data_IF_899026314777
#
_entry.id   IF_899026314777
#
_cell.length_a   1.000
_cell.length_b   1.000
_cell.length_c   1.000
_cell.angle_alpha   90.00
_cell.angle_beta   90.00
_cell.angle_gamma   90.00
#
_symmetry.space_group_name_H-M   'P 1'
#
loop_
_entity.id
_entity.type
_entity.pdbx_description
1 polymer ?
2 non-polymer ?
3 non-polymer ?
4 water ?
#
# COMPACT_ATOMS: atom_id res chain seq x y z
N UNK A 2 6.23 -16.65 -9.26
CA UNK A 2 5.13 -15.70 -9.37
C UNK A 2 5.04 -14.80 -8.13
N UNK A 3 5.10 -13.50 -8.34
CA UNK A 3 4.97 -12.56 -7.25
C UNK A 3 3.51 -12.42 -6.88
N UNK A 4 3.26 -12.22 -5.60
CA UNK A 4 1.92 -11.90 -5.16
C UNK A 4 1.89 -10.44 -4.74
N UNK A 5 1.11 -9.64 -5.45
CA UNK A 5 1.00 -8.21 -5.18
C UNK A 5 -0.35 -7.90 -4.53
N UNK A 6 -0.34 -7.14 -3.44
CA UNK A 6 -1.58 -6.74 -2.79
C UNK A 6 -1.69 -5.22 -2.72
N UNK A 7 -2.79 -4.68 -3.21
CA UNK A 7 -3.06 -3.25 -3.08
C UNK A 7 -4.04 -3.01 -1.92
N UNK A 8 -3.78 -1.97 -1.13
CA UNK A 8 -4.62 -1.60 -0.01
C UNK A 8 -4.98 -0.13 -0.15
N UNK A 9 -6.25 0.17 -0.34
CA UNK A 9 -6.68 1.56 -0.47
C UNK A 9 -7.60 1.95 0.69
N UNK A 10 -7.43 3.16 1.22
CA UNK A 10 -8.05 3.53 2.48
C UNK A 10 -9.01 4.70 2.49
N UNK A 11 -9.55 5.11 1.35
CA UNK A 11 -10.56 6.14 1.42
C UNK A 11 -11.84 5.56 2.02
N UNK A 12 -12.46 6.32 2.93
CA UNK A 12 -13.76 5.95 3.49
C UNK A 12 -14.91 6.45 2.62
N UNK A 13 -14.61 7.08 1.49
CA UNK A 13 -15.68 7.60 0.65
C UNK A 13 -15.90 6.71 -0.55
N UNK A 14 -17.14 6.63 -1.00
CA UNK A 14 -17.48 5.86 -2.18
C UNK A 14 -16.95 6.61 -3.39
N UNK A 15 -16.76 5.89 -4.49
CA UNK A 15 -16.23 6.48 -5.71
C UNK A 15 -14.86 7.13 -5.49
N UNK A 16 -13.99 6.40 -4.79
CA UNK A 16 -12.67 6.87 -4.40
C UNK A 16 -11.72 7.04 -5.59
N UNK A 17 -11.18 8.23 -5.78
CA UNK A 17 -10.17 8.38 -6.83
C UNK A 17 -8.87 7.69 -6.40
N UNK A 18 -8.63 7.64 -5.09
CA UNK A 18 -7.45 6.95 -4.55
C UNK A 18 -7.49 5.48 -4.95
N UNK A 19 -8.66 4.87 -4.84
CA UNK A 19 -8.84 3.48 -5.24
C UNK A 19 -8.52 3.27 -6.73
N UNK A 20 -8.95 4.22 -7.56
CA UNK A 20 -8.67 4.16 -9.00
C UNK A 20 -7.17 4.25 -9.26
N UNK A 21 -6.48 5.03 -8.44
CA UNK A 21 -5.04 5.18 -8.55
C UNK A 21 -4.35 3.86 -8.19
N UNK A 22 -4.80 3.23 -7.11
CA UNK A 22 -4.22 1.97 -6.67
C UNK A 22 -4.47 0.86 -7.69
N UNK A 23 -5.68 0.84 -8.24
CA UNK A 23 -6.04 -0.15 -9.24
C UNK A 23 -5.17 0.04 -10.48
N UNK A 24 -4.97 1.29 -10.87
CA UNK A 24 -4.08 1.60 -11.99
C UNK A 24 -2.65 1.07 -11.73
N UNK A 25 -2.13 1.34 -10.54
CA UNK A 25 -0.79 0.89 -10.19
C UNK A 25 -0.72 -0.63 -10.19
N UNK A 26 -1.77 -1.28 -9.68
CA UNK A 26 -1.78 -2.73 -9.61
C UNK A 26 -1.77 -3.35 -11.01
N UNK A 27 -2.60 -2.82 -11.90
CA UNK A 27 -2.64 -3.29 -13.28
C UNK A 27 -1.31 -3.07 -14.01
N UNK A 28 -0.66 -1.94 -13.72
CA UNK A 28 0.62 -1.59 -14.32
C UNK A 28 1.69 -2.62 -13.97
N UNK A 29 1.75 -2.98 -12.69
CA UNK A 29 2.73 -3.95 -12.24
C UNK A 29 2.44 -5.33 -12.84
N UNK A 30 1.17 -5.72 -12.84
CA UNK A 30 0.78 -7.05 -13.34
C UNK A 30 1.01 -7.20 -14.84
N UNK A 31 0.91 -6.10 -15.59
CA UNK A 31 1.13 -6.15 -17.03
C UNK A 31 2.61 -6.30 -17.40
N UNK A 32 3.49 -6.16 -16.42
CA UNK A 32 4.92 -6.12 -16.72
C UNK A 32 5.74 -7.09 -15.88
N UNK A 33 5.07 -7.92 -15.10
CA UNK A 33 5.76 -8.92 -14.29
C UNK A 33 4.92 -10.17 -14.15
N UNK A 34 5.54 -11.26 -13.72
CA UNK A 34 4.82 -12.50 -13.48
C UNK A 34 4.15 -12.45 -12.11
N UNK A 35 2.97 -11.86 -12.06
CA UNK A 35 2.34 -11.55 -10.78
C UNK A 35 0.84 -11.84 -10.73
N UNK A 36 0.35 -12.11 -9.52
CA UNK A 36 -1.08 -12.13 -9.22
C UNK A 36 -1.37 -10.97 -8.30
N UNK A 37 -2.62 -10.52 -8.26
CA UNK A 37 -2.96 -9.37 -7.44
C UNK A 37 -4.28 -9.47 -6.71
N UNK A 38 -4.38 -8.75 -5.60
CA UNK A 38 -5.66 -8.50 -4.94
C UNK A 38 -5.70 -7.03 -4.58
N UNK A 39 -6.90 -6.49 -4.50
CA UNK A 39 -7.08 -5.13 -4.08
C UNK A 39 -8.02 -5.12 -2.86
N UNK A 40 -7.46 -4.86 -1.69
CA UNK A 40 -8.23 -4.74 -0.45
C UNK A 40 -8.75 -3.32 -0.31
N UNK A 41 -10.06 -3.17 -0.36
CA UNK A 41 -10.71 -1.90 -0.13
C UNK A 41 -11.14 -1.90 1.32
N UNK A 42 -10.45 -1.12 2.16
CA UNK A 42 -10.65 -1.20 3.61
C UNK A 42 -12.10 -0.84 4.00
N UNK A 43 -12.71 0.05 3.23
CA UNK A 43 -14.10 0.43 3.39
C UNK A 43 -15.08 -0.76 3.28
N UNK A 44 -14.65 -1.83 2.61
CA UNK A 44 -15.52 -2.98 2.37
C UNK A 44 -15.35 -4.04 3.45
N UNK A 45 -14.44 -3.80 4.39
CA UNK A 45 -14.31 -4.71 5.51
C UNK A 45 -15.36 -4.37 6.57
N UNK A 46 -15.69 -5.34 7.41
CA UNK A 46 -16.70 -5.15 8.45
C UNK A 46 -16.17 -4.17 9.51
N UNK A 47 -16.84 -3.02 9.68
CA UNK A 47 -16.33 -1.95 10.56
C UNK A 47 -16.10 -2.39 12.01
N UNK A 48 -17.07 -3.09 12.59
CA UNK A 48 -16.91 -3.55 13.97
C UNK A 48 -15.71 -4.49 14.09
N UNK A 49 -15.62 -5.45 13.18
CA UNK A 49 -14.54 -6.43 13.24
C UNK A 49 -13.18 -5.77 13.01
N UNK A 50 -13.13 -4.81 12.09
CA UNK A 50 -11.91 -4.08 11.79
C UNK A 50 -11.43 -3.31 13.02
N UNK A 51 -12.29 -2.48 13.59
CA UNK A 51 -11.91 -1.69 14.76
C UNK A 51 -11.56 -2.54 15.98
N UNK A 52 -12.13 -3.74 16.08
CA UNK A 52 -11.84 -4.60 17.23
C UNK A 52 -10.76 -5.62 16.93
N UNK A 53 -10.26 -5.64 15.70
CA UNK A 53 -9.25 -6.61 15.31
C UNK A 53 -9.76 -8.04 15.43
N UNK A 54 -11.04 -8.22 15.11
CA UNK A 54 -11.72 -9.50 15.27
C UNK A 54 -11.47 -10.45 14.09
N UNK A 55 -10.47 -11.31 14.22
CA UNK A 55 -10.10 -12.21 13.14
C UNK A 55 -10.95 -13.47 13.02
N UNK A 56 -12.08 -13.50 13.71
CA UNK A 56 -13.04 -14.57 13.49
C UNK A 56 -13.96 -14.14 12.35
N UNK A 57 -13.90 -12.86 11.98
CA UNK A 57 -14.51 -12.40 10.75
C UNK A 57 -13.64 -12.93 9.61
N UNK A 58 -14.24 -13.70 8.71
CA UNK A 58 -13.47 -14.44 7.72
C UNK A 58 -12.86 -13.51 6.68
N UNK A 59 -13.62 -12.51 6.26
CA UNK A 59 -13.13 -11.59 5.24
C UNK A 59 -11.96 -10.74 5.77
N UNK A 60 -12.04 -10.33 7.03
CA UNK A 60 -10.96 -9.57 7.65
C UNK A 60 -9.70 -10.43 7.78
N UNK A 61 -9.88 -11.66 8.24
CA UNK A 61 -8.77 -12.60 8.36
C UNK A 61 -8.10 -12.88 7.00
N UNK A 62 -8.91 -12.98 5.95
CA UNK A 62 -8.40 -13.22 4.61
C UNK A 62 -7.55 -12.04 4.12
N UNK A 63 -8.03 -10.83 4.39
CA UNK A 63 -7.30 -9.61 4.05
C UNK A 63 -5.94 -9.57 4.75
N UNK A 64 -5.93 -9.87 6.04
CA UNK A 64 -4.70 -9.87 6.82
C UNK A 64 -3.74 -10.92 6.29
N UNK A 65 -4.23 -12.14 6.09
CA UNK A 65 -3.40 -13.21 5.53
C UNK A 65 -2.81 -12.84 4.17
N UNK A 66 -3.64 -12.28 3.28
CA UNK A 66 -3.19 -11.84 1.95
C UNK A 66 -2.04 -10.81 2.04
N UNK A 67 -2.18 -9.85 2.94
CA UNK A 67 -1.14 -8.86 3.15
C UNK A 67 0.15 -9.53 3.64
N UNK A 68 0.00 -10.47 4.57
CA UNK A 68 1.16 -11.18 5.11
C UNK A 68 1.85 -12.06 4.08
N UNK A 69 1.13 -12.49 3.05
CA UNK A 69 1.71 -13.34 2.01
C UNK A 69 2.23 -12.57 0.79
N UNK A 70 1.98 -11.26 0.74
CA UNK A 70 2.38 -10.46 -0.41
C UNK A 70 3.90 -10.28 -0.53
N UNK A 71 4.41 -10.22 -1.76
CA UNK A 71 5.82 -9.87 -1.99
C UNK A 71 5.96 -8.35 -2.08
N UNK A 72 4.88 -7.69 -2.49
CA UNK A 72 4.83 -6.25 -2.61
C UNK A 72 3.47 -5.70 -2.21
N UNK A 73 3.48 -4.50 -1.62
CA UNK A 73 2.25 -3.86 -1.20
C UNK A 73 2.15 -2.50 -1.82
N UNK A 74 0.99 -2.20 -2.38
CA UNK A 74 0.69 -0.86 -2.83
C UNK A 74 -0.24 -0.28 -1.77
N UNK A 75 0.21 0.77 -1.09
CA UNK A 75 -0.55 1.31 0.03
C UNK A 75 -1.00 2.70 -0.34
N UNK A 76 -2.31 2.86 -0.52
CA UNK A 76 -2.85 4.08 -1.09
C UNK A 76 -3.90 4.71 -0.16
N UNK A 77 -3.80 6.03 0.03
CA UNK A 77 -4.71 6.73 0.91
C UNK A 77 -4.97 8.14 0.41
N UNK A 78 -6.19 8.65 0.60
CA UNK A 78 -6.31 10.10 0.43
C UNK A 78 -5.68 10.78 1.63
N UNK A 79 -5.28 12.04 1.48
CA UNK A 79 -4.80 12.81 2.62
C UNK A 79 -5.99 13.39 3.39
N UNK A 80 -6.13 12.99 4.65
CA UNK A 80 -7.13 13.58 5.55
C UNK A 80 -6.40 14.25 6.71
N UNK A 81 -6.65 15.54 6.91
CA UNK A 81 -6.06 16.26 8.03
C UNK A 81 -4.54 16.11 8.00
N UNK A 82 -3.94 16.36 6.83
CA UNK A 82 -2.49 16.34 6.66
C UNK A 82 -1.83 15.01 6.97
N UNK A 83 -2.58 13.91 6.84
CA UNK A 83 -2.01 12.59 7.07
C UNK A 83 -2.84 11.52 6.37
N UNK A 84 -2.50 10.26 6.59
CA UNK A 84 -3.26 9.13 6.05
C UNK A 84 -4.59 8.97 6.81
N UNK A 85 -5.55 8.26 6.22
CA UNK A 85 -6.86 8.10 6.86
C UNK A 85 -6.80 7.19 8.07
N UNK A 86 -7.71 7.41 9.01
CA UNK A 86 -7.85 6.52 10.15
C UNK A 86 -8.26 5.14 9.68
N UNK A 87 -9.08 5.11 8.64
CA UNK A 87 -9.51 3.85 8.04
C UNK A 87 -8.31 2.99 7.64
N UNK A 88 -7.37 3.56 6.90
CA UNK A 88 -6.17 2.82 6.50
C UNK A 88 -5.34 2.39 7.71
N UNK A 89 -5.10 3.32 8.63
CA UNK A 89 -4.33 3.01 9.83
C UNK A 89 -4.98 1.92 10.70
N UNK A 90 -6.31 1.94 10.79
CA UNK A 90 -7.03 0.88 11.50
C UNK A 90 -6.68 -0.50 10.93
N UNK A 91 -6.57 -0.59 9.60
CA UNK A 91 -6.17 -1.84 8.99
C UNK A 91 -4.71 -2.20 9.30
N UNK A 92 -3.79 -1.26 9.13
CA UNK A 92 -2.39 -1.51 9.46
C UNK A 92 -2.20 -1.93 10.92
N UNK A 93 -3.02 -1.38 11.81
CA UNK A 93 -2.93 -1.69 13.23
C UNK A 93 -3.18 -3.16 13.58
N UNK A 94 -3.93 -3.89 12.76
CA UNK A 94 -4.18 -5.30 13.10
C UNK A 94 -3.19 -6.30 12.47
N UNK A 95 -2.29 -5.84 11.61
CA UNK A 95 -1.24 -6.71 11.12
C UNK A 95 -0.29 -7.04 12.27
N UNK A 96 0.35 -8.21 12.22
CA UNK A 96 1.33 -8.51 13.27
C UNK A 96 2.52 -7.54 13.28
N UNK A 97 3.33 -7.60 14.33
CA UNK A 97 4.31 -6.56 14.62
C UNK A 97 5.31 -6.26 13.50
N UNK A 98 5.86 -7.31 12.90
CA UNK A 98 6.82 -7.11 11.82
C UNK A 98 6.26 -7.68 10.53
N UNK A 99 5.00 -7.35 10.26
CA UNK A 99 4.25 -7.93 9.16
C UNK A 99 4.89 -7.70 7.80
N UNK A 100 5.64 -6.61 7.66
CA UNK A 100 6.10 -6.21 6.34
C UNK A 100 7.53 -6.69 6.06
N UNK A 101 8.08 -7.48 6.97
CA UNK A 101 9.43 -8.02 6.76
C UNK A 101 9.52 -8.73 5.41
N UNK A 102 10.57 -8.43 4.66
CA UNK A 102 10.79 -9.04 3.35
C UNK A 102 10.09 -8.36 2.19
N UNK A 103 9.19 -7.42 2.48
CA UNK A 103 8.33 -6.87 1.42
C UNK A 103 8.78 -5.55 0.81
N UNK A 104 8.43 -5.36 -0.45
CA UNK A 104 8.55 -4.05 -1.09
C UNK A 104 7.24 -3.29 -0.89
N UNK A 105 7.28 -1.96 -0.93
CA UNK A 105 6.05 -1.17 -0.78
C UNK A 105 6.07 0.10 -1.61
N UNK A 106 4.90 0.49 -2.11
CA UNK A 106 4.75 1.71 -2.89
C UNK A 106 3.66 2.59 -2.28
N UNK A 107 4.05 3.71 -1.68
CA UNK A 107 3.08 4.62 -1.07
C UNK A 107 2.46 5.58 -2.09
N UNK A 108 1.13 5.60 -2.13
CA UNK A 108 0.38 6.45 -3.06
C UNK A 108 -0.64 7.29 -2.32
N UNK A 109 -0.87 8.51 -2.80
CA UNK A 109 -1.90 9.32 -2.21
C UNK A 109 -2.50 10.28 -3.21
N UNK A 110 -3.75 10.66 -2.96
CA UNK A 110 -4.34 11.81 -3.63
C UNK A 110 -4.71 12.82 -2.55
N UNK A 111 -4.78 14.09 -2.92
CA UNK A 111 -5.14 15.12 -1.96
C UNK A 111 -5.74 16.30 -2.69
N UNK A 112 -6.44 17.15 -1.96
CA UNK A 112 -7.08 18.31 -2.56
C UNK A 112 -6.08 19.41 -2.86
N UNK A 113 -4.96 19.40 -2.15
CA UNK A 113 -3.99 20.48 -2.23
C UNK A 113 -2.57 19.96 -2.40
N UNK A 114 -1.75 20.68 -3.17
CA UNK A 114 -0.37 20.25 -3.32
C UNK A 114 0.44 20.54 -2.06
N UNK A 115 -0.16 21.23 -1.10
CA UNK A 115 0.56 21.61 0.11
C UNK A 115 0.94 20.41 0.98
N UNK A 116 0.27 19.28 0.79
CA UNK A 116 0.45 18.14 1.69
C UNK A 116 1.17 16.93 1.09
N UNK A 117 1.96 17.15 0.04
CA UNK A 117 2.79 16.12 -0.55
C UNK A 117 3.62 15.33 0.48
N UNK A 118 4.21 16.03 1.45
CA UNK A 118 5.11 15.39 2.42
C UNK A 118 4.42 14.49 3.46
N UNK A 119 3.09 14.44 3.46
CA UNK A 119 2.37 13.58 4.41
C UNK A 119 2.77 12.11 4.24
N UNK A 120 3.03 11.69 3.01
CA UNK A 120 3.51 10.34 2.76
C UNK A 120 4.87 10.10 3.42
N UNK A 121 5.87 10.91 3.07
CA UNK A 121 7.22 10.70 3.57
C UNK A 121 7.37 10.93 5.07
N UNK A 122 6.62 11.88 5.62
CA UNK A 122 6.73 12.20 7.04
C UNK A 122 5.78 11.38 7.89
N UNK A 123 4.66 10.95 7.32
CA UNK A 123 3.64 10.29 8.10
C UNK A 123 3.53 8.80 7.87
N UNK A 124 3.37 8.39 6.62
CA UNK A 124 3.15 6.99 6.31
C UNK A 124 4.43 6.15 6.32
N UNK A 125 5.49 6.70 5.74
CA UNK A 125 6.76 5.99 5.62
C UNK A 125 7.31 5.47 6.97
N UNK A 126 7.32 6.32 8.02
CA UNK A 126 7.76 5.78 9.32
C UNK A 126 6.88 4.64 9.87
N UNK A 127 5.58 4.68 9.60
CA UNK A 127 4.70 3.61 10.04
C UNK A 127 5.09 2.28 9.40
N UNK A 128 5.28 2.27 8.08
CA UNK A 128 5.71 1.05 7.39
C UNK A 128 7.05 0.54 7.90
N UNK A 129 7.97 1.45 8.18
CA UNK A 129 9.27 1.06 8.74
C UNK A 129 9.24 0.51 10.16
N UNK A 130 8.20 0.75 10.92
CA UNK A 130 8.04 0.11 12.17
C UNK A 130 7.51 -1.30 12.05
N UNK A 131 6.99 -1.65 10.89
CA UNK A 131 6.54 -2.97 10.64
C UNK A 131 7.58 -3.80 9.95
N UNK A 132 8.83 -3.36 9.92
CA UNK A 132 9.94 -4.10 9.36
C UNK A 132 10.06 -4.25 7.86
N UNK A 133 9.44 -3.34 7.15
CA UNK A 133 9.39 -3.36 5.68
C UNK A 133 10.79 -3.47 5.05
N UNK A 134 10.91 -4.14 3.92
CA UNK A 134 12.21 -4.34 3.29
C UNK A 134 12.64 -3.13 2.46
N UNK A 135 11.73 -2.63 1.63
CA UNK A 135 12.10 -1.63 0.64
C UNK A 135 10.87 -0.82 0.27
N UNK A 136 10.83 0.44 0.71
CA UNK A 136 9.77 1.36 0.33
C UNK A 136 10.31 2.33 -0.70
N UNK A 137 9.81 2.26 -1.94
CA UNK A 137 10.32 3.12 -3.00
C UNK A 137 9.75 4.53 -2.85
N UNK A 138 10.01 5.41 -3.81
CA UNK A 138 9.54 6.79 -3.70
C UNK A 138 8.02 6.87 -3.56
N UNK A 139 7.57 7.90 -2.85
CA UNK A 139 6.16 8.21 -2.74
C UNK A 139 5.66 8.80 -4.03
N UNK A 140 4.37 8.61 -4.31
CA UNK A 140 3.73 9.42 -5.33
C UNK A 140 2.44 10.03 -4.82
N UNK A 141 2.29 11.32 -5.04
CA UNK A 141 1.16 12.05 -4.63
C UNK A 141 0.53 12.76 -5.81
N UNK A 142 -0.77 12.72 -5.88
CA UNK A 142 -1.49 13.39 -6.91
C UNK A 142 -2.56 14.28 -6.42
N UNK A 143 -2.61 15.47 -6.95
CA UNK A 143 -3.67 16.39 -6.65
C UNK A 143 -4.94 16.05 -7.38
N UNK A 144 -6.04 16.11 -6.66
CA UNK A 144 -7.37 15.74 -7.15
C UNK A 144 -7.65 16.10 -8.61
N UNK A 145 -7.57 17.40 -8.89
CA UNK A 145 -7.83 17.93 -10.21
C UNK A 145 -7.08 17.20 -11.33
N UNK A 146 -5.77 17.02 -11.15
CA UNK A 146 -4.90 16.37 -12.14
C UNK A 146 -5.47 15.09 -12.73
N UNK A 147 -6.15 14.29 -11.90
CA UNK A 147 -6.60 12.96 -12.32
C UNK A 147 -7.83 12.95 -13.23
N UNK A 148 -7.86 11.94 -14.11
CA UNK A 148 -9.01 11.61 -14.95
C UNK A 148 -8.76 10.25 -15.59
N UNK A 154 -5.16 6.43 -17.84
CA UNK A 154 -3.97 7.27 -17.70
C UNK A 154 -4.26 8.70 -18.16
N UNK A 155 -5.53 9.09 -18.11
CA UNK A 155 -5.94 10.44 -18.49
C UNK A 155 -5.46 11.49 -17.48
N UNK A 156 -4.15 11.75 -17.49
CA UNK A 156 -3.54 12.70 -16.57
C UNK A 156 -2.37 13.40 -17.27
N UNK A 157 -1.97 14.56 -16.74
CA UNK A 157 -0.88 15.36 -17.32
C UNK A 157 0.41 14.57 -17.52
N UNK A 158 1.11 14.87 -18.62
CA UNK A 158 2.27 14.10 -19.05
C UNK A 158 3.36 13.97 -18.00
N UNK A 159 3.75 15.10 -17.41
CA UNK A 159 4.83 15.11 -16.44
C UNK A 159 4.44 14.35 -15.19
N UNK A 160 3.18 14.49 -14.79
CA UNK A 160 2.66 13.78 -13.64
C UNK A 160 2.65 12.28 -13.94
N UNK A 161 2.26 11.93 -15.16
CA UNK A 161 2.15 10.53 -15.54
C UNK A 161 3.51 9.85 -15.57
N UNK A 162 4.53 10.58 -16.01
CA UNK A 162 5.88 10.04 -16.03
C UNK A 162 6.35 9.67 -14.63
N UNK A 163 6.11 10.56 -13.67
CA UNK A 163 6.53 10.33 -12.29
C UNK A 163 5.83 9.13 -11.67
N UNK A 164 4.53 9.01 -11.94
CA UNK A 164 3.75 7.93 -11.39
C UNK A 164 4.26 6.62 -11.96
N UNK A 165 4.38 6.57 -13.28
CA UNK A 165 4.88 5.37 -13.94
C UNK A 165 6.29 4.98 -13.51
N UNK A 166 7.15 5.96 -13.30
CA UNK A 166 8.49 5.68 -12.82
C UNK A 166 8.45 5.10 -11.41
N UNK A 167 7.54 5.62 -10.59
CA UNK A 167 7.38 5.13 -9.23
C UNK A 167 6.92 3.66 -9.24
N UNK A 168 5.94 3.36 -10.09
CA UNK A 168 5.42 2.00 -10.22
C UNK A 168 6.47 1.07 -10.85
N UNK A 169 7.21 1.54 -11.85
CA UNK A 169 8.34 0.77 -12.38
C UNK A 169 9.33 0.42 -11.29
N UNK A 170 9.70 1.42 -10.49
CA UNK A 170 10.68 1.16 -9.45
C UNK A 170 10.14 0.12 -8.47
N UNK A 171 8.86 0.24 -8.14
CA UNK A 171 8.21 -0.72 -7.27
C UNK A 171 8.35 -2.14 -7.82
N UNK A 172 8.03 -2.31 -9.10
CA UNK A 172 8.12 -3.61 -9.75
C UNK A 172 9.54 -4.18 -9.79
N UNK A 173 10.51 -3.32 -10.11
CA UNK A 173 11.92 -3.72 -10.15
C UNK A 173 12.44 -4.12 -8.78
N UNK A 174 11.81 -3.61 -7.73
CA UNK A 174 12.29 -3.88 -6.38
C UNK A 174 11.70 -5.16 -5.78
N UNK A 175 10.72 -5.77 -6.45
CA UNK A 175 10.15 -7.03 -5.97
C UNK A 175 11.21 -8.12 -5.93
N UNK A 176 11.17 -8.96 -4.90
CA UNK A 176 12.15 -10.04 -4.81
C UNK A 176 11.51 -11.42 -4.80
N UNK A 177 12.08 -12.30 -5.61
CA UNK A 177 11.70 -13.71 -5.63
C UNK A 177 12.40 -14.47 -4.51
N UNK A 178 13.73 -14.37 -4.52
CA UNK A 178 14.65 -15.02 -3.59
C UNK A 178 14.16 -15.20 -2.15
N UNK A 179 14.19 -16.45 -1.66
CA UNK A 179 13.87 -16.77 -0.26
C UNK A 179 14.83 -16.11 0.73
N UNK A 180 16.03 -15.76 0.27
CA UNK A 180 17.02 -15.15 1.15
C UNK A 180 16.62 -13.75 1.61
N UNK A 181 15.74 -13.10 0.86
CA UNK A 181 15.32 -11.74 1.20
C UNK A 181 14.07 -11.71 2.08
N UNK A 182 13.50 -12.87 2.38
CA UNK A 182 12.19 -12.97 3.05
C UNK A 182 12.11 -12.29 4.41
N UNK A 183 13.23 -12.20 5.11
CA UNK A 183 13.24 -11.63 6.44
C UNK A 183 13.91 -10.25 6.50
N UNK A 184 14.45 -9.78 5.37
CA UNK A 184 15.15 -8.50 5.35
C UNK A 184 14.24 -7.33 5.73
N UNK A 185 14.72 -6.49 6.64
CA UNK A 185 13.92 -5.40 7.16
C UNK A 185 13.60 -5.63 8.62
N UNK A 186 13.46 -6.89 8.99
CA UNK A 186 13.27 -7.29 10.38
C UNK A 186 14.56 -7.03 11.17
N UNK A 187 14.44 -6.45 12.37
CA UNK A 187 15.62 -6.20 13.21
C UNK A 187 16.32 -7.47 13.73
N UNK A 188 15.57 -8.57 13.86
CA UNK A 188 16.09 -9.85 14.37
C UNK A 188 15.55 -11.02 13.55
N UNK A 189 16.05 -11.16 12.35
CA UNK A 189 15.48 -12.03 11.34
C UNK A 189 15.29 -13.47 11.74
N UNK A 190 16.02 -13.94 12.73
CA UNK A 190 15.86 -15.30 13.18
C UNK A 190 14.74 -15.44 14.20
N UNK A 191 14.16 -14.34 14.64
CA UNK A 191 12.97 -14.36 15.46
C UNK A 191 11.75 -14.31 14.56
N UNK A 192 11.95 -14.86 13.38
CA UNK A 192 10.93 -15.07 12.40
C UNK A 192 10.80 -13.79 11.69
N UNK A 193 9.59 -13.55 11.23
CA UNK A 193 9.35 -12.33 10.46
C UNK A 193 7.87 -12.19 10.08
X LIG B 1 -6.86 17.16 1.02
X LIG B 1 -5.54 17.66 1.32
X LIG B 1 -4.66 17.97 0.29
X LIG B 1 -5.15 17.82 2.65
X LIG B 1 -6.00 17.52 3.68
X LIG B 1 -5.60 17.68 5.01
X LIG B 1 -7.34 16.99 3.38
X LIG B 1 -8.20 16.64 4.40
X LIG B 1 -9.45 16.12 4.05
X LIG B 1 -10.34 15.76 5.08
X LIG B 1 -11.59 15.23 4.73
X LIG B 1 -12.57 14.84 5.84
X LIG B 1 -11.95 15.08 3.39
X LIG B 1 -13.31 14.52 3.01
X LIG B 1 -11.06 15.44 2.37
X LIG B 1 -9.82 15.95 2.69
X LIG B 1 -8.92 16.32 1.67
X LIG B 1 -7.71 16.82 2.05
X LIG B 1 -9.21 16.18 0.24
X LIG B 1 -8.96 14.73 -0.21
X LIG B 1 -7.66 14.31 0.11
X LIG B 1 -9.20 14.62 -1.71
X LIG B 1 -10.35 14.92 -2.01
X LIG B 1 -8.88 13.17 -2.09
X LIG B 1 -8.53 13.09 -3.44
X LIG B 1 -10.08 12.28 -1.82
X LIG B 1 -9.75 11.01 -2.36
X LIG B 1 -10.81 9.82 -2.47
X LIG B 1 -11.76 9.98 -3.60
X LIG B 1 -10.20 8.48 -2.68
X LIG B 1 -11.64 9.68 -1.24
X LIG C 1 -13.11 18.49 3.47
X LIG C 1 -13.69 18.12 4.62
X LIG C 1 -14.83 17.71 4.57
X LIG C 1 -13.12 18.16 5.79
X LIG C 1 -11.90 18.58 5.91
X LIG C 1 -11.37 18.62 6.99
X LIG C 1 -11.18 19.00 4.73
X LIG C 1 -9.94 19.43 4.81
X LIG C 1 -9.29 19.82 3.72
X LIG C 1 -8.00 20.26 3.84
X LIG C 1 -7.31 20.66 2.74
X LIG C 1 -5.91 21.13 2.90
X LIG C 1 -7.95 20.61 1.43
X LIG C 1 -7.29 21.01 0.16
X LIG C 1 -9.21 20.17 1.32
X LIG C 1 -9.93 19.77 2.42
X LIG C 1 -11.23 19.30 2.34
X LIG C 1 -11.87 18.93 3.48
X LIG C 1 -11.88 19.26 1.04
X LIG C 1 -13.19 18.61 0.69
X LIG C 1 -13.65 17.83 1.78
X LIG C 1 -13.03 17.82 -0.61
X LIG C 1 -12.06 18.37 -1.49
X LIG C 1 -14.32 17.82 -1.41
X LIG C 1 -15.32 17.12 -0.65
X LIG C 1 -14.13 17.25 -2.83
X LIG C 1 -13.90 15.84 -2.94
X LIG C 1 -13.75 15.11 -4.38
X LIG C 1 -13.67 16.28 -5.31
X LIG C 1 -12.52 14.23 -4.43
X LIG C 1 -14.98 14.28 -4.45
X LIG D 1 -18.80 -9.06 6.23
X LIG D 1 -19.67 -9.87 5.38
X LIG D 1 -19.65 -8.16 7.02
X LIG D 1 -17.88 -8.28 5.40
X LIG D 1 -18.04 -9.94 7.13
#
# INVERSE_FOLDING_TARGET
>A
XTYSIVAISGSPSRNSTTAKLAEYALAHVLARSDSQGRHIHVIDLDPKALLRGDLSNAKLKEAVDATCNADGLIVATPIYKASYTGLLKAFLDILPQFALAGKAALPLATGGSPAHVLALDYGLRPVLHSMGVRHVVQSFFMVQSQFSVVDGKLAVEDDVASQLNNAIDHFRLSLSSEPSTRHLGHPRPSLDATRAA
>B hetero
1 FMN N1 C2 O2 N3 C4 O4 C4A N5 C5A C6 C7 C7M C8 C8M C9 C9A N10 C10 C1' C2' O2' C3' O3' C4' O4' C5' O5' P O1P O2P O3P
>C hetero
1 FMN N1 C2 O2 N3 C4 O4 C4A N5 C5A C6 C7 C7M C8 C8M C9 C9A N10 C10 C1' C2' O2' C3' O3' C4' O4' C5' O5' P O1P O2P O3P
>D hetero
1 SO4 S O1 O2 O3 O4
#
